data_IF_887832624242
#
_entry.id   IF_887832624242
#
_cell.length_a   1.000
_cell.length_b   1.000
_cell.length_c   1.000
_cell.angle_alpha   90.00
_cell.angle_beta   90.00
_cell.angle_gamma   90.00
#
_symmetry.space_group_name_H-M   'P 1'
#
loop_
_entity.id
_entity.type
_entity.pdbx_description
1 polymer ?
#
# COMPACT_ATOMS: atom_id res chain seq x y z
N UNK A 1 13.96 9.91 27.03
CA UNK A 1 13.81 8.89 26.01
C UNK A 1 13.11 7.51 25.90
N UNK A 2 12.01 7.18 26.78
CA UNK A 2 11.53 5.70 26.96
C UNK A 2 9.79 6.73 26.41
N UNK A 3 9.33 7.78 26.60
CA UNK A 3 8.09 8.70 25.68
C UNK A 3 8.31 8.95 24.64
N UNK A 4 9.77 8.65 24.09
CA UNK A 4 10.31 8.97 22.54
C UNK A 4 10.01 7.58 21.64
N UNK A 5 10.55 6.64 22.45
CA UNK A 5 11.09 5.37 22.20
C UNK A 5 9.09 4.73 21.84
N UNK A 6 8.45 4.83 22.68
CA UNK A 6 7.48 4.46 22.97
C UNK A 6 5.66 5.36 21.49
N UNK A 7 6.21 6.45 21.39
CA UNK A 7 5.66 7.11 20.20
C UNK A 7 6.38 6.34 18.71
N UNK A 8 7.21 6.02 18.99
CA UNK A 8 8.30 5.38 17.56
C UNK A 8 7.72 3.88 16.92
N UNK A 9 7.55 3.80 18.18
CA UNK A 9 6.95 2.06 18.08
C UNK A 9 5.88 2.04 17.45
N UNK A 10 4.51 3.14 18.10
CA UNK A 10 3.26 3.33 17.46
C UNK A 10 3.04 3.94 16.24
N UNK A 11 4.11 4.59 16.13
CA UNK A 11 4.49 5.09 14.19
C UNK A 11 4.37 4.23 13.07
N UNK A 12 5.68 3.46 13.74
CA UNK A 12 5.90 2.40 13.36
C UNK A 12 4.67 1.29 12.94
N UNK A 13 4.11 1.10 14.04
CA UNK A 13 2.32 -0.12 13.81
C UNK A 13 2.01 0.94 12.87
N UNK A 14 1.28 2.09 13.25
CA UNK A 14 0.72 2.64 12.30
C UNK A 14 1.11 2.91 11.01
N UNK A 15 2.07 3.30 9.87
CA UNK A 15 2.73 3.03 9.14
C UNK A 15 2.71 1.45 8.46
N UNK A 16 2.74 0.61 9.04
CA UNK A 16 2.49 -0.97 8.94
C UNK A 16 1.23 -1.18 8.75
N UNK A 17 0.46 -0.87 9.92
CA UNK A 17 -1.29 -1.06 9.54
C UNK A 17 -1.66 -0.36 7.94
N UNK A 18 -1.38 0.86 7.82
CA UNK A 18 -2.32 2.07 6.95
C UNK A 18 -1.16 1.16 5.35
N UNK A 19 -0.16 0.72 5.70
CA UNK A 19 0.92 0.13 4.16
C UNK A 19 0.35 -1.53 4.30
N UNK A 20 -0.43 -2.38 5.24
CA UNK A 20 -1.18 -3.47 5.01
C UNK A 20 -2.83 -3.02 4.70
N UNK A 21 -3.31 -1.93 4.99
CA UNK A 21 -4.77 -1.85 4.43
C UNK A 21 -4.05 -1.50 2.95
N UNK A 22 -3.62 -0.29 2.70
CA UNK A 22 -3.47 -0.34 1.71
C UNK A 22 -3.13 -1.73 0.26
N UNK A 23 -2.33 -2.53 0.52
CA UNK A 23 -1.88 -3.26 0.01
C UNK A 23 -3.34 -4.86 -0.32
N UNK A 24 -4.05 -4.91 0.84
CA UNK A 24 -5.64 -5.82 0.79
C UNK A 24 -6.27 -5.04 -0.61
N UNK A 25 -6.27 -3.39 -0.57
CA UNK A 25 -7.51 -2.73 -1.46
C UNK A 25 -6.79 -3.23 -2.40
N UNK A 26 -5.85 -3.43 -3.04
CA UNK A 26 -5.16 -3.81 -4.32
C UNK A 26 -5.30 -5.62 -4.97
N UNK A 27 -5.33 -5.82 -3.82
CA UNK A 27 -5.54 -7.22 -4.18
C UNK A 27 -7.04 -7.54 -4.44
N UNK A 28 -7.60 -7.07 -3.42
CA UNK A 28 -9.32 -7.02 -3.53
C UNK A 28 -9.79 -6.34 -5.19
N UNK A 29 -9.25 -5.38 -5.74
CA UNK A 29 -9.08 -4.58 -6.93
C UNK A 29 -8.77 -6.03 -8.19
N UNK A 30 -7.71 -6.64 -7.73
CA UNK A 30 -7.85 -8.01 -9.18
C UNK A 30 -8.59 -8.76 -8.34
N UNK A 31 -8.61 -9.27 -7.67
CA UNK A 31 -10.15 -10.42 -7.81
C UNK A 31 -11.49 -9.72 -8.00
N UNK A 32 -11.71 -8.52 -8.15
CA UNK A 32 -13.02 -7.81 -8.43
C UNK A 32 -12.45 -7.60 -9.94
N UNK A 33 -11.17 -7.70 -10.79
CA UNK A 33 -10.98 -7.73 -11.96
C UNK A 33 -11.06 -8.99 -12.82
N UNK A 34 -10.65 -10.15 -11.96
CA UNK A 34 -10.70 -11.71 -12.23
C UNK A 34 -12.48 -11.83 -12.67
N UNK A 35 -12.87 -11.27 -11.40
CA UNK A 35 -14.16 -11.81 -11.57
C UNK A 35 -15.21 -11.10 -12.87
N UNK A 36 -15.35 -9.78 -13.12
CA UNK A 36 -15.35 -8.78 -14.11
C UNK A 36 -14.50 -10.04 -15.85
N UNK A 37 -13.42 -10.09 -15.61
CA UNK A 37 -12.93 -10.93 -16.46
C UNK A 37 -13.47 -12.23 -16.77
N UNK A 38 -14.15 -13.15 -16.14
CA UNK A 38 -14.13 -14.57 -16.17
C UNK A 38 -14.80 -15.15 -17.22
N UNK A 39 -15.14 -14.43 -18.31
CA UNK A 39 -15.06 -15.32 -19.49
C UNK A 39 -14.29 -14.99 -20.75
N UNK A 40 -13.61 -13.50 -20.03
CA UNK A 40 -12.26 -13.51 -21.35
C UNK A 40 -10.79 -14.23 -20.78
N UNK A 41 -10.54 -15.35 -21.14
CA UNK A 41 -9.50 -16.03 -20.64
C UNK A 41 -8.27 -15.64 -20.51
N UNK A 42 -7.51 -15.16 -21.92
CA UNK A 42 -6.29 -13.89 -21.45
C UNK A 42 -6.58 -13.32 -20.56
N UNK A 43 -7.30 -12.42 -20.30
CA UNK A 43 -7.06 -10.99 -19.16
C UNK A 43 -7.56 -11.78 -17.89
N UNK A 44 -8.27 -13.59 -17.75
CA UNK A 44 -8.62 -13.90 -16.36
C UNK A 44 -6.94 -14.52 -16.25
N UNK A 45 -6.48 -14.56 -17.30
CA UNK A 45 -4.91 -15.40 -16.61
C UNK A 45 -3.86 -14.03 -16.33
N UNK A 46 -3.88 -12.83 -16.95
CA UNK A 46 -3.34 -11.70 -16.86
C UNK A 46 -3.77 -11.40 -15.49
N UNK A 47 -4.26 -11.16 -14.78
CA UNK A 47 -5.16 -10.42 -13.64
C UNK A 47 -4.94 -11.35 -12.39
N UNK A 48 -5.02 -12.57 -12.96
CA UNK A 48 -4.97 -14.06 -11.73
C UNK A 48 -3.70 -14.22 -11.67
N UNK A 49 -2.16 -13.75 -12.51
CA UNK A 49 -1.33 -13.96 -12.59
C UNK A 49 -0.76 -12.58 -11.19
N UNK A 50 -1.28 -11.37 -12.09
CA UNK A 50 -0.94 -10.31 -10.87
C UNK A 50 -1.25 -10.57 -9.42
N UNK A 51 -2.79 -11.32 -9.27
CA UNK A 51 -2.80 -11.51 -8.29
C UNK A 51 -2.19 -12.50 -6.98
N UNK A 52 -2.03 -14.03 -7.88
CA UNK A 52 -1.07 -14.66 -7.08
C UNK A 52 0.38 -13.80 -6.82
N UNK A 53 1.11 -13.56 -7.58
CA UNK A 53 2.38 -12.79 -7.31
C UNK A 53 2.33 -11.46 -6.29
N UNK A 54 1.17 -10.64 -6.12
CA UNK A 54 1.03 -9.94 -5.05
C UNK A 54 0.79 -10.75 -3.87
N UNK A 55 -0.27 -11.53 -3.90
CA UNK A 55 -0.68 -12.30 -2.68
C UNK A 55 0.60 -13.29 -2.49
N UNK A 56 1.70 -13.46 -3.13
CA UNK A 56 2.72 -14.18 -2.68
C UNK A 56 3.36 -13.22 -2.07
N UNK A 57 3.70 -12.06 -2.89
CA UNK A 57 4.54 -11.02 -2.04
C UNK A 57 4.09 -10.50 -0.78
N UNK A 58 2.80 -10.12 -0.57
CA UNK A 58 2.06 -10.30 1.21
C UNK A 58 1.79 -11.30 1.75
N UNK A 59 2.05 -12.59 1.58
CA UNK A 59 1.54 -13.56 2.47
C UNK A 59 0.19 -13.77 2.57
N UNK A 60 -0.53 -13.09 1.58
CA UNK A 60 -2.65 -13.73 1.83
C UNK A 60 -2.46 -14.85 1.30
N UNK A 61 -2.93 -15.56 1.88
CA UNK A 61 -3.29 -17.03 1.48
C UNK A 61 -4.89 -17.28 1.06
N UNK A 62 -5.60 -16.58 1.35
CA UNK A 62 -7.02 -16.67 0.70
C UNK A 62 -6.96 -16.09 -0.97
N UNK A 63 -5.84 -14.90 -0.95
CA UNK A 63 -5.74 -14.42 -2.50
C UNK A 63 -4.99 -15.44 -3.22
N UNK A 64 -4.12 -16.14 -2.86
CA UNK A 64 -3.70 -16.93 -3.53
C UNK A 64 -4.61 -18.55 -4.03
N UNK A 65 -5.20 -18.41 -2.81
CA UNK A 65 -5.90 -19.84 -3.27
C UNK A 65 -6.89 -19.40 -4.97
N UNK A 66 -7.55 -18.26 -4.39
CA UNK A 66 -8.20 -18.01 -5.43
C UNK A 66 -7.90 -17.36 -6.73
N UNK A 67 -6.59 -17.09 -6.74
CA UNK A 67 -5.64 -16.53 -7.80
C UNK A 67 -5.32 -17.70 -8.78
N UNK A 68 -5.04 -18.77 -8.02
CA UNK A 68 -4.78 -20.41 -8.49
C UNK A 68 -5.88 -21.17 -8.83
N UNK A 69 -7.44 -21.03 -8.18
CA UNK A 69 -8.79 -21.15 -8.96
C UNK A 69 -8.80 -20.33 -10.11
N UNK A 70 -8.72 -19.08 -9.97
CA UNK A 70 -8.94 -18.33 -11.41
C UNK A 70 -7.79 -19.25 -12.55
N UNK A 71 -6.66 -18.96 -12.27
CA UNK A 71 -5.06 -19.83 -13.45
C UNK A 71 -6.11 -21.17 -13.87
N UNK A 72 -5.99 -22.08 -12.94
CA UNK A 72 -7.07 -23.25 -12.84
C UNK A 72 -7.88 -23.38 -13.86
N UNK A 73 -8.89 -22.49 -13.88
CA UNK A 73 -10.07 -22.35 -14.66
C UNK A 73 -9.64 -21.77 -15.61
N UNK A 74 -9.21 -20.58 -16.02
CA UNK A 74 -8.66 -20.13 -17.40
C UNK A 74 -7.34 -21.12 -18.40
N UNK A 75 -6.67 -21.99 -17.75
CA UNK A 75 -5.78 -22.43 -18.55
C UNK A 75 -6.16 -23.94 -18.69
N UNK A 76 -7.69 -24.10 -18.15
CA UNK A 76 -8.34 -25.45 -18.53
C UNK A 76 -9.22 -25.20 -19.94
N UNK A 77 -9.48 -23.64 -19.91
CA UNK A 77 -10.70 -23.78 -21.37
C UNK A 77 -9.43 -23.19 -22.82
N UNK A 78 -8.03 -23.25 -22.18
CA UNK A 78 -7.04 -22.70 -22.81
C UNK A 78 -6.59 -24.31 -23.64
N UNK A 79 -6.89 -25.60 -23.01
CA UNK A 79 -6.87 -27.10 -23.19
C UNK A 79 -5.97 -27.23 -22.43
N UNK A 80 -5.07 -26.34 -21.63
CA UNK A 80 -3.67 -26.57 -20.84
C UNK A 80 -3.73 -27.58 -19.81
N UNK A 81 -3.99 -28.32 -19.79
CA UNK A 81 -4.99 -29.64 -18.88
C UNK A 81 -4.07 -29.67 -17.37
N UNK A 82 -2.87 -29.97 -17.87
CA UNK A 82 -1.65 -30.16 -17.24
C UNK A 82 -0.95 -29.21 -16.22
N UNK A 83 -1.28 -27.97 -16.81
CA UNK A 83 -0.97 -26.39 -16.04
C UNK A 83 -2.08 -26.50 -15.28
N UNK A 84 -3.53 -25.96 -15.64
CA UNK A 84 -4.76 -26.30 -14.95
C UNK A 84 -4.64 -27.20 -13.34
N UNK A 85 -4.91 -28.11 -14.03
CA UNK A 85 -4.54 -29.17 -12.78
C UNK A 85 -3.45 -28.77 -11.36
N UNK A 86 -2.50 -28.75 -12.02
CA UNK A 86 -1.32 -28.09 -11.42
C UNK A 86 -1.83 -26.99 -10.63
N UNK A 87 -2.08 -25.74 -10.86
CA UNK A 87 -2.56 -24.90 -10.17
C UNK A 87 -3.83 -25.22 -9.24
N UNK A 88 -4.81 -26.05 -9.65
CA UNK A 88 -6.34 -26.32 -9.12
C UNK A 88 -5.58 -27.28 -7.44
N UNK A 89 -4.62 -27.99 -7.87
CA UNK A 89 -3.86 -28.78 -6.47
C UNK A 89 -3.18 -27.69 -5.55
N UNK A 90 -2.48 -27.17 -6.68
CA UNK A 90 -1.90 -26.20 -5.18
C UNK A 90 -2.96 -25.27 -4.36
N UNK A 91 -3.67 -24.81 -5.12
CA UNK A 91 -5.08 -24.06 -4.22
C UNK A 91 -5.91 -24.83 -3.26
N UNK A 92 -6.37 -26.56 -3.43
CA UNK A 92 -6.36 -27.56 -2.77
C UNK A 92 -5.37 -27.60 -1.48
N UNK A 93 -4.29 -27.45 -1.48
CA UNK A 93 -2.88 -27.83 -0.46
C UNK A 93 -3.03 -26.78 0.35
N UNK A 94 -3.68 -25.52 -0.02
CA UNK A 94 -3.84 -24.33 0.82
C UNK A 94 -4.58 -23.84 1.71
N UNK A 95 -6.11 -24.84 1.36
CA UNK A 95 -7.08 -24.99 1.84
C UNK A 95 -6.96 -25.24 3.35
N UNK A 96 -7.41 -24.41 4.25
CA UNK A 96 -8.10 -24.86 5.93
C UNK A 96 -9.35 -25.37 5.93
N UNK A 97 -9.87 -26.00 6.94
CA UNK A 97 -11.09 -26.70 7.35
C UNK A 97 -12.02 -25.48 7.44
N UNK A 98 -11.68 -23.98 8.16
CA UNK A 98 -12.12 -22.74 8.33
C UNK A 98 -12.46 -22.24 6.79
N UNK A 99 -11.50 -22.50 5.73
CA UNK A 99 -11.96 -21.69 4.51
C UNK A 99 -13.53 -22.19 3.80
N UNK A 100 -13.99 -20.99 2.79
CA UNK A 100 -14.80 -20.50 2.16
C UNK A 100 -15.31 -22.02 1.19
N UNK A 101 -15.83 -23.33 1.85
CA UNK A 101 -16.19 -24.48 1.01
C UNK A 101 -16.59 -23.82 -0.54
N UNK A 102 -17.40 -23.02 -1.03
CA UNK A 102 -17.94 -22.81 -2.66
C UNK A 102 -17.01 -22.60 -3.33
N UNK A 103 -15.56 -22.04 -2.58
CA UNK A 103 -13.96 -21.98 -3.36
C UNK A 103 -14.06 -22.87 -3.34
N UNK A 104 -13.54 -24.04 -2.65
CA UNK A 104 -13.32 -25.54 -2.90
C UNK A 104 -13.93 -26.24 -3.57
N UNK A 105 -15.52 -26.49 -3.55
CA UNK A 105 -16.34 -27.03 -4.26
C UNK A 105 -16.33 -26.20 -5.69
N UNK A 106 -15.59 -25.45 -6.07
CA UNK A 106 -15.40 -24.90 -7.61
C UNK A 106 -14.13 -25.21 -8.16
N UNK A 107 -13.45 -25.85 -7.18
CA UNK A 107 -11.83 -26.09 -7.97
C UNK A 107 -12.27 -27.46 -8.16
N UNK A 108 -12.71 -28.51 -7.41
CA UNK A 108 -13.62 -29.81 -7.53
C UNK A 108 -14.44 -30.03 -8.85
N UNK A 109 -15.09 -28.79 -9.12
CA UNK A 109 -15.71 -29.11 -10.30
C UNK A 109 -14.70 -29.13 -11.72
N UNK A 110 -14.03 -27.69 -11.48
CA UNK A 110 -12.54 -27.48 -12.72
C UNK A 110 -11.80 -29.09 -12.82
N UNK A 111 -11.23 -29.95 -11.65
CA UNK A 111 -10.64 -30.95 -11.38
C UNK A 111 -11.45 -32.19 -11.99
N UNK A 112 -13.12 -32.31 -11.63
CA UNK A 112 -13.39 -33.29 -12.81
C UNK A 112 -13.75 -32.97 -14.01
N UNK A 113 -14.12 -31.81 -14.62
CA UNK A 113 -13.88 -31.74 -15.56
C UNK A 113 -12.45 -31.91 -16.86
N UNK A 114 -11.61 -31.37 -16.28
CA UNK A 114 -10.33 -31.66 -16.58
C UNK A 114 -9.89 -33.12 -16.81
N UNK A 115 -10.41 -34.10 -15.79
CA UNK A 115 -10.38 -35.46 -15.55
C UNK A 115 -11.05 -35.98 -16.28
N UNK A 116 -12.14 -35.21 -16.70
CA UNK A 116 -13.00 -36.09 -17.97
C UNK A 116 -12.84 -35.67 -19.02
N UNK A 117 -12.32 -34.39 -19.25
CA UNK A 117 -11.29 -34.06 -21.30
C UNK A 117 -10.22 -35.12 -20.80
N UNK A 118 -9.29 -35.44 -20.31
CA UNK A 118 -8.44 -36.50 -20.12
C UNK A 118 -8.64 -37.43 -19.96
N UNK A 119 -9.96 -38.10 -20.28
CA UNK A 119 -9.91 -39.20 -20.04
C UNK A 119 -10.02 -40.02 -18.86
N UNK A 120 -9.44 -39.17 -17.61
CA UNK A 120 -9.17 -39.85 -16.16
C UNK A 120 -10.34 -39.80 -15.55
N UNK A 121 -10.94 -41.40 -15.99
CA UNK A 121 -12.31 -41.07 -14.76
C UNK A 121 -12.04 -41.16 -13.67
N UNK A 122 -11.46 -41.97 -13.06
CA UNK A 122 -11.14 -42.44 -11.49
C UNK A 122 -11.25 -41.34 -10.89
N UNK A 123 -9.92 -40.56 -11.38
CA UNK A 123 -9.65 -39.12 -11.00
C UNK A 123 -10.43 -38.02 -10.86
N UNK A 124 -11.84 -38.10 -11.79
CA UNK A 124 -13.31 -37.26 -11.96
C UNK A 124 -14.15 -38.22 -10.57
N UNK A 125 -14.09 -39.62 -10.81
CA UNK A 125 -15.14 -40.02 -10.08
C UNK A 125 -14.52 -39.29 -8.11
N UNK A 126 -12.99 -39.69 -8.12
CA UNK A 126 -12.44 -39.51 -6.77
C UNK A 126 -13.03 -37.86 -6.42
N UNK A 127 -12.99 -37.08 -6.99
CA UNK A 127 -13.30 -35.63 -7.09
C UNK A 127 -15.14 -35.45 -6.92
N UNK A 128 -15.74 -35.73 -7.36
CA UNK A 128 -17.29 -36.27 -7.69
C UNK A 128 -17.66 -36.64 -6.32
N UNK A 129 -16.99 -37.92 -5.02
CA UNK A 129 -17.24 -38.07 -4.29
C UNK A 129 -16.61 -37.15 -3.35
N UNK A 130 -16.13 -36.59 -3.57
CA UNK A 130 -15.77 -35.32 -2.59
C UNK A 130 -16.61 -34.13 -2.67
N UNK A 131 -17.05 -33.82 -3.84
CA UNK A 131 -17.95 -33.36 -3.60
C UNK A 131 -19.51 -33.94 -2.78
N UNK A 132 -19.78 -34.45 -3.14
CA UNK A 132 -21.24 -34.71 -2.63
C UNK A 132 -20.89 -35.53 -1.17
N UNK A 133 -19.70 -35.93 -0.31
CA UNK A 133 -19.57 -35.88 0.43
C UNK A 133 -19.42 -34.40 1.61
N UNK A 134 -18.63 -33.90 1.02
CA UNK A 134 -18.88 -32.24 1.84
C UNK A 134 -19.95 -31.47 1.94
N UNK A 135 -20.88 -32.16 0.46
CA UNK A 135 -22.00 -31.06 0.56
C UNK A 135 -23.74 -32.17 0.40
N UNK A 136 -23.35 -32.83 1.23
CA UNK A 136 -24.74 -33.77 1.52
C UNK A 136 -25.98 -33.32 1.86
N UNK A 137 -25.59 -32.22 2.75
CA UNK A 137 -26.32 -31.33 3.47
C UNK A 137 -26.42 -29.86 2.59
N UNK A 138 -26.10 -29.95 1.49
CA UNK A 138 -26.10 -28.27 1.20
C UNK A 138 -27.29 -27.74 0.58
N UNK A 139 -27.71 -26.53 1.20
CA UNK A 139 -29.01 -25.68 0.98
C UNK A 139 -29.60 -25.71 -0.55
N UNK A 140 -28.51 -25.42 -1.05
CA UNK A 140 -28.71 -25.22 -2.45
C UNK A 140 -29.00 -26.93 -3.24
N UNK A 141 -30.07 -26.67 -3.55
CA UNK A 141 -30.63 -27.69 -4.67
C UNK A 141 -30.55 -27.96 -5.58
N UNK A 142 -29.95 -27.01 -6.40
CA UNK A 142 -29.53 -26.57 -7.90
C UNK A 142 -27.67 -27.32 -7.69
N UNK A 143 -27.30 -26.81 -6.89
CA UNK A 143 -25.41 -27.52 -6.43
C UNK A 143 -25.98 -28.32 -6.32
N UNK A 144 -26.47 -29.52 -5.33
CA UNK A 144 -26.26 -30.82 -5.18
C UNK A 144 -27.00 -31.42 -6.41
N UNK A 145 -28.22 -31.08 -7.40
CA UNK A 145 -28.24 -31.88 -8.69
C UNK A 145 -27.17 -31.80 -9.22
N UNK A 146 -26.33 -30.71 -9.47
CA UNK A 146 -25.00 -30.68 -10.48
C UNK A 146 -23.94 -31.43 -10.29
N UNK A 147 -24.07 -31.61 -9.10
CA UNK A 147 -23.03 -32.84 -8.60
C UNK A 147 -23.79 -34.52 -9.30
N UNK A 148 -25.08 -34.54 -9.21
CA UNK A 148 -25.70 -35.78 -10.00
C UNK A 148 -25.25 -35.90 -11.39
N UNK A 149 -25.75 -34.41 -12.12
CA UNK A 149 -25.63 -34.61 -13.68
C UNK A 149 -23.75 -34.65 -13.65
N UNK A 150 -22.82 -34.47 -12.93
CA UNK A 150 -21.52 -34.38 -13.20
C UNK A 150 -21.27 -36.24 -12.98
N UNK A 151 -21.79 -36.82 -11.89
CA UNK A 151 -21.77 -38.33 -12.36
C UNK A 151 -22.35 -38.94 -13.78
N UNK A 152 -23.43 -38.49 -13.81
CA UNK A 152 -24.45 -39.06 -14.83
C UNK A 152 -23.22 -38.78 -15.93
N UNK A 153 -23.15 -37.24 -16.61
CA UNK A 153 -21.66 -37.04 -17.80
C UNK A 153 -20.83 -38.01 -17.59
N UNK A 154 -19.94 -38.49 -16.45
CA UNK A 154 -19.03 -39.40 -16.26
C UNK A 154 -19.07 -40.42 -16.79
N UNK A 155 -20.48 -41.13 -16.36
CA UNK A 155 -20.71 -42.57 -16.64
C UNK A 155 -21.57 -42.54 -18.29
N UNK A 156 -21.84 -41.38 -18.16
CA UNK A 156 -22.27 -41.42 -19.83
C UNK A 156 -20.49 -41.51 -20.77
N UNK A 157 -19.88 -40.77 -20.75
CA UNK A 157 -18.29 -41.16 -21.14
C UNK A 157 -18.05 -42.49 -21.11
N UNK A 158 -18.17 -43.22 -20.18
CA UNK A 158 -17.79 -44.56 -20.23
C UNK A 158 -18.62 -45.63 -20.98
N UNK A 159 -20.04 -45.32 -21.78
CA UNK A 159 -20.66 -45.97 -22.31
C UNK A 159 -21.72 -46.33 -21.10
N UNK A 160 -21.68 -46.13 -19.71
CA UNK A 160 -22.57 -46.82 -18.59
C UNK A 160 -23.68 -46.34 -18.60
N UNK A 161 -25.04 -46.71 -19.68
CA UNK A 161 -26.01 -46.31 -20.29
C UNK A 161 -27.14 -45.89 -18.51
N UNK A 162 -27.11 -47.49 -17.68
CA UNK A 162 -27.58 -47.47 -16.66
C UNK A 162 -27.65 -46.40 -15.53
N UNK A 163 -26.20 -46.16 -15.56
CA UNK A 163 -25.77 -44.92 -14.72
C UNK A 163 -26.22 -44.04 -14.75
N UNK A 164 -26.09 -43.79 -15.55
CA UNK A 164 -26.08 -42.43 -16.87
C UNK A 164 -27.39 -42.35 -16.27
N UNK A 165 -28.67 -43.00 -16.66
CA UNK A 165 -29.94 -42.86 -16.64
C UNK A 165 -30.23 -42.68 -15.45
N UNK A 166 -30.14 -43.34 -14.44
CA UNK A 166 -30.12 -43.22 -13.02
C UNK A 166 -29.38 -41.94 -12.51
N UNK A 167 -28.65 -41.56 -12.54
CA UNK A 167 -28.05 -39.98 -12.50
C UNK A 167 -29.05 -38.82 -12.63
N UNK A 168 -28.90 -39.43 -13.99
CA UNK A 168 -30.17 -38.16 -14.88
C UNK A 168 -31.40 -38.05 -13.96
N UNK A 169 -32.12 -39.09 -14.14
CA UNK A 169 -33.27 -38.78 -13.27
C UNK A 169 -33.61 -38.59 -11.75
N UNK A 170 -32.36 -38.64 -11.06
CA UNK A 170 -32.06 -38.06 -9.85
C UNK A 170 -31.61 -36.96 -10.26
N UNK A 171 -31.03 -36.18 -10.83
CA UNK A 171 -30.80 -34.93 -11.80
C UNK A 171 -31.91 -33.94 -11.92
N UNK A 172 -32.95 -34.37 -12.38
CA UNK A 172 -33.92 -33.94 -13.05
C UNK A 172 -35.20 -33.83 -11.73
N UNK A 173 -35.39 -34.98 -11.16
CA UNK A 173 -36.08 -35.01 -9.93
C UNK A 173 -36.10 -33.96 -8.64
N UNK A 174 -34.70 -33.43 -8.76
CA UNK A 174 -34.58 -32.32 -7.56
C UNK A 174 -35.13 -31.18 -8.42
N UNK A 175 -35.37 -31.07 -9.50
CA UNK A 175 -36.05 -30.24 -10.13
C UNK A 175 -37.79 -30.04 -9.86
N UNK A 176 -38.43 -30.65 -10.17
CA UNK A 176 -39.69 -31.33 -9.71
C UNK A 176 -40.54 -30.74 -8.36
N UNK A 177 -41.65 -29.85 -9.12
CA UNK A 177 -41.77 -29.28 -7.33
C UNK A 177 -41.44 -27.94 -7.24
N UNK A 178 -40.52 -27.90 -7.92
CA UNK A 178 -39.63 -26.36 -7.64
C UNK A 178 -39.49 -25.04 -8.53
N UNK A 179 -39.67 -24.11 -8.29
CA UNK A 179 -39.68 -22.94 -9.61
C UNK A 179 -38.34 -22.74 -9.97
N UNK A 180 -38.06 -22.78 -10.97
CA UNK A 180 -36.59 -22.78 -12.15
C UNK A 180 -36.70 -21.10 -11.65
N UNK A 181 -35.67 -20.60 -10.91
CA UNK A 181 -35.67 -19.15 -10.59
C UNK A 181 -34.52 -18.35 -11.64
N UNK A 182 -34.14 -19.25 -12.52
CA UNK A 182 -33.08 -17.96 -13.62
C UNK A 182 -33.22 -18.85 -14.65
N UNK A 183 -32.44 -18.33 -15.48
CA UNK A 183 -32.53 -18.37 -16.88
C UNK A 183 -31.04 -19.77 -16.71
N UNK A 184 -30.16 -19.99 -16.02
CA UNK A 184 -29.02 -21.11 -15.85
C UNK A 184 -29.60 -22.35 -15.50
N UNK A 185 -31.03 -22.08 -14.40
CA UNK A 185 -31.45 -23.55 -14.28
C UNK A 185 -31.98 -24.01 -15.41
N UNK A 186 -32.89 -23.23 -15.83
CA UNK A 186 -33.80 -24.11 -17.40
C UNK A 186 -32.77 -24.55 -18.40
N UNK A 187 -31.61 -23.91 -18.29
CA UNK A 187 -30.52 -24.50 -19.19
C UNK A 187 -30.06 -25.69 -18.50
N UNK A 188 -29.85 -25.54 -17.67
CA UNK A 188 -29.36 -26.83 -17.19
C UNK A 188 -30.22 -28.12 -17.14
N UNK A 189 -31.46 -27.79 -17.01
CA UNK A 189 -32.30 -28.80 -16.78
C UNK A 189 -32.87 -29.58 -18.52
N UNK A 190 -32.61 -28.33 -19.16
CA UNK A 190 -32.64 -28.48 -20.82
C UNK A 190 -31.40 -29.52 -21.08
N UNK A 191 -30.35 -28.98 -20.67
CA UNK A 191 -29.14 -30.19 -20.83
C UNK A 191 -29.22 -31.78 -20.52
N UNK A 192 -29.75 -31.68 -18.99
CA UNK A 192 -30.42 -32.93 -18.39
C UNK A 192 -31.13 -33.78 -19.24
N UNK A 193 -32.10 -33.13 -19.82
CA UNK A 193 -33.33 -33.91 -20.83
C UNK A 193 -32.86 -34.05 -22.07
N UNK A 194 -32.21 -33.36 -22.44
CA UNK A 194 -31.11 -33.90 -23.55
C UNK A 194 -30.11 -34.92 -23.68
N UNK A 195 -29.67 -34.85 -22.71
CA UNK A 195 -29.07 -36.09 -21.99
C UNK A 195 -29.83 -37.15 -22.00
N UNK A 196 -30.79 -37.43 -21.27
CA UNK A 196 -31.47 -38.43 -20.81
C UNK A 196 -31.80 -39.19 -22.39
N UNK A 197 -32.66 -38.33 -23.18
CA UNK A 197 -33.02 -38.04 -24.57
C UNK A 197 -32.24 -39.15 -25.20
N UNK A 198 -31.11 -38.60 -25.24
CA UNK A 198 -29.75 -39.74 -26.25
C UNK A 198 -29.69 -41.25 -25.31
N UNK A 199 -29.54 -40.91 -23.53
CA UNK A 199 -29.40 -41.99 -22.97
C UNK A 199 -30.66 -43.55 -24.19
N UNK A 200 -31.90 -43.10 -23.48
CA UNK A 200 -33.73 -43.65 -24.23
C UNK A 200 -33.01 -43.75 -25.76
N UNK A 201 -32.39 -42.96 -26.49
CA UNK A 201 -32.20 -43.30 -28.05
C UNK A 201 -31.31 -44.53 -28.44
N UNK A 202 -29.86 -44.90 -27.45
CA UNK A 202 -29.00 -45.35 -27.33
C UNK A 202 -29.64 -46.82 -26.57
N UNK A 203 -30.38 -46.81 -26.33
CA UNK A 203 -31.22 -47.70 -25.52
C UNK A 203 -32.30 -48.27 -27.00
N UNK A 204 -32.83 -47.68 -27.82
CA UNK A 204 -33.27 -47.83 -28.82
C UNK A 204 -35.07 -47.44 -28.52
N UNK A 205 -35.29 -47.08 -26.84
CA UNK A 205 -36.17 -46.31 -26.77
C UNK A 205 -37.08 -45.01 -27.26
N UNK A 206 -37.32 -45.31 -28.62
CA UNK A 206 -37.57 -43.82 -29.27
C UNK A 206 -38.30 -43.14 -28.68
N UNK A 207 -39.93 -43.50 -28.02
CA UNK A 207 -40.59 -42.88 -27.36
C UNK A 207 -40.25 -42.21 -26.10
N UNK A 208 -39.55 -42.80 -25.20
CA UNK A 208 -38.97 -42.05 -23.76
C UNK A 208 -37.93 -40.82 -24.40
N UNK A 209 -36.98 -40.84 -25.00
CA UNK A 209 -36.25 -40.32 -26.27
C UNK A 209 -36.87 -39.04 -26.69
N UNK A 210 -37.98 -39.18 -27.24
CA UNK A 210 -38.45 -38.12 -28.21
C UNK A 210 -39.67 -37.32 -26.77
N UNK A 211 -39.62 -38.02 -26.43
CA UNK A 211 -40.46 -36.85 -24.84
C UNK A 211 -39.48 -36.09 -24.04
N UNK A 212 -38.34 -37.04 -23.55
CA UNK A 212 -37.46 -36.04 -22.86
C UNK A 212 -36.75 -35.06 -23.62
N UNK A 213 -36.89 -35.29 -24.96
CA UNK A 213 -36.54 -34.35 -26.31
C UNK A 213 -37.11 -32.99 -26.51
N UNK A 214 -38.37 -33.53 -26.39
CA UNK A 214 -39.24 -32.55 -26.49
C UNK A 214 -39.33 -31.76 -25.31
N UNK A 215 -39.06 -31.92 -23.78
CA UNK A 215 -38.90 -31.26 -22.48
C UNK A 215 -37.83 -30.35 -22.37
N UNK A 216 -36.74 -31.08 -23.34
CA UNK A 216 -35.51 -30.22 -23.83
C UNK A 216 -35.53 -28.96 -24.57
N UNK A 217 -36.47 -29.14 -25.69
CA UNK A 217 -36.46 -28.06 -26.45
C UNK A 217 -37.45 -26.86 -26.14
N UNK A 218 -38.61 -27.56 -25.51
CA UNK A 218 -39.58 -26.30 -25.09
C UNK A 218 -38.71 -25.56 -23.64
N UNK A 219 -37.75 -26.24 -23.02
CA UNK A 219 -36.40 -24.75 -22.14
C UNK A 219 -35.87 -24.06 -23.28
N UNK A 220 -35.13 -25.36 -24.19
CA UNK A 220 -34.80 -24.17 -24.76
C UNK A 220 -35.06 -23.38 -25.53
N UNK A 221 -35.51 -23.08 -26.48
CA UNK A 221 -36.68 -22.23 -27.03
C UNK A 221 -37.16 -21.22 -25.51
N UNK A 222 -37.78 -21.68 -24.29
CA UNK A 222 -37.94 -20.36 -23.84
C UNK A 222 -36.78 -19.35 -23.41
N UNK A 223 -35.40 -20.00 -23.57
CA UNK A 223 -34.48 -19.34 -23.05
C UNK A 223 -33.52 -18.60 -24.02
N UNK A 224 -34.10 -18.86 -25.34
CA UNK A 224 -33.74 -18.44 -26.36
C UNK A 224 -32.41 -19.48 -26.50
N UNK A 225 -31.85 -20.45 -26.23
CA UNK A 225 -30.65 -20.92 -26.36
C UNK A 225 -30.08 -21.24 -27.54
N UNK A 226 -29.75 -20.55 -28.58
CA UNK A 226 -29.55 -21.01 -29.94
C UNK A 226 -28.61 -21.99 -30.10
N UNK A 227 -27.29 -21.92 -29.21
CA UNK A 227 -26.57 -23.36 -29.45
C UNK A 227 -27.19 -24.44 -29.01
N UNK A 228 -27.98 -24.87 -27.97
CA UNK A 228 -28.74 -25.76 -27.86
C UNK A 228 -29.92 -26.23 -28.56
N UNK A 229 -30.90 -25.62 -29.44
CA UNK A 229 -31.53 -25.41 -30.45
C UNK A 229 -31.12 -26.75 -31.58
N UNK A 230 -30.08 -26.67 -32.38
CA UNK A 230 -29.36 -27.22 -33.52
C UNK A 230 -29.48 -29.18 -33.09
N UNK A 231 -28.86 -29.12 -31.88
CA UNK A 231 -28.55 -30.33 -31.16
C UNK A 231 -29.76 -31.21 -30.99
N UNK A 232 -31.05 -30.47 -30.40
CA UNK A 232 -32.55 -30.63 -29.69
C UNK A 232 -33.12 -30.98 -31.02
N UNK A 233 -32.99 -30.14 -32.44
CA UNK A 233 -33.77 -30.44 -33.54
C UNK A 233 -32.88 -31.85 -34.12
N UNK A 234 -31.66 -31.40 -34.75
CA UNK A 234 -31.02 -33.44 -34.57
C UNK A 234 -31.96 -34.71 -33.80
N UNK A 235 -31.77 -34.46 -32.41
CA UNK A 235 -32.41 -35.59 -31.79
C UNK A 235 -33.66 -35.96 -31.95
N UNK A 236 -34.19 -35.05 -32.14
CA UNK A 236 -36.02 -34.98 -32.66
C UNK A 236 -36.11 -35.41 -34.16
N UNK A 237 -35.33 -34.93 -35.12
CA UNK A 237 -35.18 -35.27 -36.43
C UNK A 237 -34.83 -36.97 -36.25
N UNK A 238 -34.11 -37.88 -35.52
CA UNK A 238 -33.26 -38.74 -35.44
C UNK A 238 -33.93 -39.66 -34.96
N UNK A 239 -34.86 -39.60 -33.70
CA UNK A 239 -36.02 -40.12 -33.44
C UNK A 239 -37.43 -40.44 -34.36
N UNK A 240 -37.48 -39.31 -34.77
CA UNK A 240 -38.65 -39.41 -35.77
C UNK A 240 -38.26 -40.27 -37.06
N UNK A 241 -37.15 -40.36 -37.65
CA UNK A 241 -36.68 -40.88 -38.45
C UNK A 241 -36.69 -42.64 -38.11
N UNK A 242 -36.30 -42.81 -36.90
CA UNK A 242 -36.43 -43.99 -35.97
C UNK A 242 -37.97 -44.72 -36.10
N UNK A 243 -38.77 -44.23 -35.62
CA UNK A 243 -39.73 -44.12 -35.46
C UNK A 243 -40.94 -44.06 -37.26
N UNK A 244 -40.40 -44.10 -37.89
CA UNK A 244 -40.82 -44.27 -39.33
C UNK A 244 -41.82 -42.45 -39.61
N UNK A 245 -41.24 -41.47 -39.20
CA UNK A 245 -42.39 -40.44 -39.33
C UNK A 245 -41.26 -39.13 -40.23
N UNK A 246 -40.77 -39.67 -41.35
CA UNK A 246 -40.16 -39.34 -42.23
C UNK A 246 -40.05 -37.49 -42.88
N UNK A 247 -41.44 -37.08 -42.46
CA UNK A 247 -41.89 -36.01 -42.91
C UNK A 247 -41.28 -35.15 -41.50
N UNK A 248 -42.09 -35.79 -40.21
CA UNK A 248 -41.42 -34.92 -39.14
C UNK A 248 -40.06 -34.94 -39.20
N UNK A 249 -39.25 -35.85 -39.53
CA UNK A 249 -37.73 -36.10 -39.84
C UNK A 249 -37.21 -35.10 -40.13
N UNK A 250 -37.65 -35.07 -41.66
CA UNK A 250 -37.29 -33.76 -42.40
C UNK A 250 -37.43 -32.46 -41.93
N UNK A 251 -38.29 -32.27 -41.34
CA UNK A 251 -38.57 -30.58 -40.99
C UNK A 251 -37.83 -30.48 -39.86
N UNK A 252 -37.74 -31.22 -38.55
CA UNK A 252 -36.54 -31.16 -37.84
C UNK A 252 -35.41 -30.86 -38.21
N UNK A 253 -34.83 -31.58 -39.45
CA UNK A 253 -33.36 -31.49 -40.22
C UNK A 253 -33.03 -29.71 -40.61
N UNK A 254 -34.21 -29.47 -41.16
CA UNK A 254 -34.07 -28.31 -41.71
C UNK A 254 -34.34 -27.08 -40.59
N UNK A 255 -35.34 -27.22 -39.78
CA UNK A 255 -34.67 -26.43 -38.40
C UNK A 255 -33.68 -26.59 -37.77
N UNK A 256 -32.74 -27.44 -38.02
CA UNK A 256 -31.27 -27.65 -37.77
C UNK A 256 -30.62 -27.07 -38.20
N UNK A 257 -30.26 -26.78 -39.28
CA UNK A 257 -29.71 -26.21 -40.49
C UNK A 257 -29.97 -24.69 -40.62
N UNK A 258 -31.44 -24.15 -40.40
CA UNK A 258 -31.45 -22.68 -40.30
C UNK A 258 -30.99 -22.47 -38.40
N UNK A 259 -30.40 -23.32 -37.80
CA UNK A 259 -29.88 -22.92 -36.31
C UNK A 259 -28.36 -23.62 -36.39
N UNK A 260 -28.17 -23.56 -37.52
CA UNK A 260 -26.06 -24.15 -37.56
C UNK A 260 -25.99 -22.64 -37.00
N UNK A 261 -25.00 -22.76 -35.68
CA UNK A 261 -24.20 -21.64 -35.59
C UNK A 261 -22.83 -22.02 -36.84
N UNK A 262 -22.92 -20.53 -37.69
CA UNK A 262 -21.47 -20.73 -38.23
C UNK A 262 -20.56 -21.33 -37.56
N UNK A 263 -19.91 -22.56 -37.92
CA UNK A 263 -18.86 -23.05 -37.32
C UNK A 263 -17.88 -21.57 -37.22
N UNK A 264 -17.33 -21.41 -35.98
CA UNK A 264 -15.86 -20.85 -35.84
C UNK A 264 -15.01 -21.13 -36.69
N UNK A 265 -15.42 -19.98 -37.77
CA UNK A 265 -13.97 -19.81 -38.89
C UNK A 265 -12.97 -19.50 -38.06
N UNK A 266 -11.69 -20.38 -38.60
CA UNK A 266 -10.56 -19.62 -38.42
C UNK A 266 -10.43 -18.75 -38.46
N UNK A 267 -11.19 -17.40 -39.04
CA UNK A 267 -11.22 -16.18 -38.82
C UNK A 267 -10.84 -15.33 -37.35
N UNK A 268 -11.45 -16.55 -36.29
CA UNK A 268 -10.90 -16.04 -35.09
C UNK A 268 -9.55 -16.68 -34.68
N UNK A 269 -8.73 -16.87 -35.47
CA UNK A 269 -7.27 -17.05 -35.30
C UNK A 269 -7.02 -16.35 -35.85
N UNK A 270 -7.26 -15.69 -37.21
CA UNK A 270 -6.35 -15.16 -38.13
C UNK A 270 -6.27 -13.19 -37.45
N UNK A 271 -7.94 -12.80 -37.41
CA UNK A 271 -7.90 -11.63 -36.91
C UNK A 271 -7.88 -11.67 -35.01
N UNK A 272 -8.06 -12.27 -34.63
CA UNK A 272 -7.37 -11.97 -33.54
C UNK A 272 -5.99 -12.48 -33.21
N UNK A 273 -4.91 -12.85 -34.16
CA UNK A 273 -3.69 -12.83 -34.05
C UNK A 273 -3.23 -11.54 -34.28
N UNK A 274 -3.65 -11.04 -35.01
CA UNK A 274 -3.63 -9.21 -35.69
C UNK A 274 -3.46 -8.35 -34.88
N UNK A 275 -4.51 -8.39 -34.55
CA UNK A 275 -5.56 -8.04 -33.18
C UNK A 275 -4.45 -8.10 -32.13
N UNK A 276 -4.27 -9.38 -31.50
CA UNK A 276 -3.48 -9.73 -30.18
C UNK A 276 -1.74 -9.30 -30.57
N UNK A 277 -1.18 -9.24 -32.54
CA UNK A 277 0.25 -8.68 -32.45
C UNK A 277 -0.04 -7.44 -32.36
N UNK A 278 -1.14 -6.56 -32.55
CA UNK A 278 -1.01 -5.22 -32.64
C UNK A 278 -1.23 -5.09 -30.91
N UNK A 279 -2.22 -5.18 -30.04
CA UNK A 279 -2.66 -5.31 -28.29
C UNK A 279 -1.57 -5.82 -28.25
N UNK A 280 -1.09 -6.93 -28.19
CA UNK A 280 0.20 -7.30 -27.53
C UNK A 280 1.70 -6.26 -27.56
N UNK A 281 1.54 -5.84 -29.21
CA UNK A 281 2.21 -4.68 -29.20
C UNK A 281 2.28 -3.32 -28.48
N UNK A 282 1.01 -3.09 -28.24
CA UNK A 282 0.47 -1.68 -27.61
C UNK A 282 0.47 -1.85 -26.08
N UNK A 283 0.46 -3.27 -25.11
CA UNK A 283 0.43 -3.57 -24.07
C UNK A 283 1.85 -3.53 -23.48
N UNK A 284 2.80 -4.48 -24.59
CA UNK A 284 4.45 -4.11 -24.37
C UNK A 284 4.81 -2.58 -24.24
N UNK A 285 4.18 -1.94 -25.43
CA UNK A 285 4.58 -0.18 -25.33
C UNK A 285 4.01 0.52 -24.22
N UNK A 286 3.03 -0.08 -22.94
CA UNK A 286 2.34 0.59 -22.52
C UNK A 286 3.13 0.34 -21.52
N UNK A 287 3.76 -1.01 -21.20
CA UNK A 287 4.26 -1.89 -20.42
C UNK A 287 5.71 -1.01 -19.95
N UNK A 288 6.58 -0.77 -21.17
CA UNK A 288 7.81 -0.42 -21.73
C UNK A 288 7.60 1.40 -21.09
N UNK A 289 6.28 1.85 -21.48
CA UNK A 289 6.24 3.37 -20.75
C UNK A 289 6.22 3.44 -19.64
N UNK A 290 5.13 2.24 -18.81
CA UNK A 290 4.93 2.16 -17.14
C UNK A 290 6.14 1.86 -16.88
N UNK A 291 7.15 1.27 -16.78
CA UNK A 291 8.44 0.89 -16.26
C UNK A 291 10.08 1.89 -16.36
N UNK A 292 9.10 2.86 -17.64
CA UNK A 292 10.35 3.77 -17.81
C UNK A 292 9.67 4.90 -16.90
N UNK A 293 8.72 5.30 -16.67
CA UNK A 293 7.66 6.37 -15.95
C UNK A 293 8.18 5.77 -14.22
N UNK A 294 8.12 4.39 -13.68
CA UNK A 294 8.78 3.97 -12.44
C UNK A 294 9.90 4.04 -12.56
N UNK A 295 11.04 3.72 -13.11
CA UNK A 295 12.40 3.69 -13.10
C UNK A 295 12.77 5.50 -13.26
N UNK A 296 11.45 6.27 -13.87
CA UNK A 296 11.55 7.92 -13.71
C UNK A 296 11.64 8.81 -12.52
N UNK A 297 10.42 7.82 -11.86
CA UNK A 297 9.95 8.22 -10.48
C UNK A 297 11.25 7.66 -9.73
N UNK A 298 11.10 6.76 -9.34
CA UNK A 298 12.65 6.33 -8.66
C UNK A 298 14.02 7.27 -8.73
N UNK A 299 14.04 7.71 -9.52
CA UNK A 299 15.49 8.05 -10.31
C UNK A 299 15.14 10.03 -9.40
N UNK A 300 13.76 10.88 -9.58
CA UNK A 300 13.50 11.64 -9.01
C UNK A 300 13.42 11.58 -7.77
N UNK A 301 13.04 10.52 -7.12
CA UNK A 301 13.18 10.51 -5.44
C UNK A 301 14.44 9.97 -5.09
N UNK A 302 15.18 9.49 -5.45
CA UNK A 302 16.57 10.00 -5.30
C UNK A 302 17.31 10.85 -5.17
N UNK A 303 17.24 11.93 -6.28
CA UNK A 303 17.80 12.84 -6.63
C UNK A 303 17.52 13.99 -5.66
N UNK A 304 15.89 14.06 -5.35
CA UNK A 304 15.63 14.56 -4.46
C UNK A 304 16.15 14.29 -3.00
N UNK A 305 16.14 12.87 -2.67
CA UNK A 305 16.50 12.32 -1.30
C UNK A 305 18.22 12.78 -1.37
N UNK A 306 19.45 12.97 -2.19
CA UNK A 306 20.53 13.20 -2.19
C UNK A 306 20.43 15.24 -1.94
N UNK A 307 19.68 15.27 -2.50
CA UNK A 307 19.67 17.04 -2.51
C UNK A 307 19.52 17.34 -0.75
N UNK A 308 18.68 17.00 -0.20
CA UNK A 308 18.11 17.03 0.95
C UNK A 308 19.50 16.88 1.98
N UNK A 309 19.99 15.72 2.10
CA UNK A 309 21.23 15.51 2.61
C UNK A 309 22.35 16.01 1.85
N UNK A 310 22.31 16.68 1.50
CA UNK A 310 23.75 17.62 0.62
C UNK A 310 23.19 19.19 1.58
N UNK A 311 22.24 19.31 1.53
CA UNK A 311 21.07 20.76 2.50
C UNK A 311 21.99 20.57 3.67
N UNK A 312 21.48 19.15 4.26
CA UNK A 312 21.76 19.81 5.41
C UNK A 312 23.27 18.99 5.58
N UNK A 313 24.29 18.26 5.10
CA UNK A 313 25.17 18.70 5.42
C UNK A 313 26.22 19.79 5.34
N UNK A 314 25.95 21.24 4.23
CA UNK A 314 25.86 22.20 3.84
C UNK A 314 25.65 23.20 5.21
N UNK A 315 24.22 22.72 5.66
CA UNK A 315 23.70 23.36 6.91
C UNK A 315 24.30 23.52 8.32
N UNK A 316 25.02 21.89 8.28
CA UNK A 316 25.92 21.59 9.37
C UNK A 316 27.08 21.98 9.65
N UNK A 317 27.95 22.11 8.22
CA UNK A 317 29.12 22.61 8.40
C UNK A 317 28.96 23.92 8.51
N UNK A 318 28.06 25.21 7.58
CA UNK A 318 28.11 26.61 8.29
C UNK A 318 27.54 26.90 9.60
N UNK A 319 27.09 25.45 10.70
CA UNK A 319 26.63 26.17 12.14
C UNK A 319 28.19 26.18 12.55
N UNK A 320 28.61 24.55 12.53
CA UNK A 320 30.25 24.56 12.63
C UNK A 320 31.21 25.62 12.42
N UNK A 321 30.98 26.43 11.16
CA UNK A 321 32.39 27.52 11.06
C UNK A 321 31.51 28.52 12.16
N UNK A 322 30.41 29.09 12.33
CA UNK A 322 30.21 29.92 12.85
C UNK A 322 30.28 29.16 14.67
N UNK A 323 30.60 28.49 14.73
CA UNK A 323 31.15 28.40 16.28
C UNK A 323 32.46 28.78 16.79
N UNK A 324 32.92 28.24 15.02
CA UNK A 324 34.60 28.46 15.11
C UNK A 324 34.87 29.92 15.36
N UNK A 325 34.23 30.96 14.37
CA UNK A 325 34.25 32.26 14.46
C UNK A 325 34.31 32.57 15.93
N UNK A 326 33.16 32.53 16.51
CA UNK A 326 32.60 32.90 17.74
C UNK A 326 33.39 32.73 19.09
N UNK A 327 34.02 31.15 18.40
CA UNK A 327 35.06 31.12 19.85
C UNK A 327 36.66 31.61 19.41
N UNK A 328 36.78 32.21 18.01
CA UNK A 328 38.15 32.99 18.11
C UNK A 328 38.33 34.52 18.40
N UNK A 329 37.21 34.80 18.53
CA UNK A 329 36.37 36.46 18.47
C UNK A 329 36.58 36.62 20.29
N UNK A 330 35.92 35.30 20.99
CA UNK A 330 35.74 35.50 22.23
C UNK A 330 37.46 35.68 22.90
N UNK A 331 37.99 34.68 22.80
CA UNK A 331 39.46 34.52 23.01
C UNK A 331 40.26 35.57 22.41
N UNK A 332 40.62 36.41 21.78
CA UNK A 332 41.04 37.65 21.04
C UNK A 332 40.90 38.45 21.89
N UNK A 333 39.65 38.60 22.13
CA UNK A 333 38.65 40.19 23.27
C UNK A 333 39.48 39.86 24.59
N UNK A 334 40.01 38.46 25.20
CA UNK A 334 40.44 38.11 26.47
C UNK A 334 41.80 38.41 26.41
N UNK A 335 42.31 38.01 25.82
CA UNK A 335 43.74 38.29 25.40
C UNK A 335 44.01 40.09 25.65
N UNK A 336 43.33 40.83 24.42
CA UNK A 336 43.46 42.11 24.13
C UNK A 336 42.95 42.57 25.63
N UNK A 337 41.95 42.64 26.57
CA UNK A 337 42.00 42.76 28.30
C UNK A 337 42.86 42.68 28.99
N UNK A 338 43.90 41.53 28.62
CA UNK A 338 44.65 40.87 29.37
C UNK A 338 46.31 42.09 29.07
N UNK A 339 46.12 42.50 28.09
CA UNK A 339 47.34 43.29 27.32
C UNK A 339 46.73 44.72 27.78
N UNK A 340 45.51 45.21 27.21
CA UNK A 340 45.20 46.55 28.49
C UNK A 340 45.52 46.54 29.83
N UNK A 341 45.46 45.88 30.40
CA UNK A 341 45.08 45.57 32.03
C UNK A 341 47.10 45.86 31.99
N UNK A 342 48.25 44.81 31.41
CA UNK A 342 49.75 44.97 31.70
C UNK A 342 50.07 46.14 31.64
N UNK A 343 49.58 47.13 31.03
CA UNK A 343 49.60 48.13 30.38
C UNK A 343 49.58 49.45 31.28
N UNK A 344 48.35 49.31 31.71
CA UNK A 344 47.20 49.94 32.68
C UNK A 344 48.70 50.05 33.71
N UNK A 345 49.20 48.58 34.46
CA UNK A 345 49.93 48.84 35.81
C UNK A 345 50.83 49.00 35.59
N UNK A 346 51.89 49.71 33.99
CA UNK A 346 52.97 50.34 34.03
C UNK A 346 52.76 51.72 34.49
N UNK A 347 51.64 52.47 34.40
CA UNK A 347 51.49 54.02 34.10
C UNK A 347 51.15 54.31 35.85
N UNK A 348 51.45 53.61 36.88
CA UNK A 348 50.86 54.03 37.74
C UNK A 348 51.23 54.97 38.79
N UNK A 349 51.32 56.21 38.71
CA UNK A 349 51.54 56.73 39.87
C UNK A 349 50.59 57.21 40.94
N UNK A 350 49.94 56.44 42.20
CA UNK A 350 49.19 56.67 42.88
C UNK A 350 48.30 58.17 43.70
N UNK A 351 47.65 58.59 42.63
CA UNK A 351 46.51 59.88 43.25
C UNK A 351 45.41 59.31 43.50
N UNK A 352 44.88 59.08 44.75
CA UNK A 352 43.33 58.79 45.19
C UNK A 352 42.68 59.53 44.78
N UNK A 353 42.02 59.10 43.20
CA UNK A 353 41.00 60.05 42.65
C UNK A 353 39.80 59.71 43.30
N UNK A 354 39.44 60.48 44.14
CA UNK A 354 37.96 60.43 45.25
C UNK A 354 36.85 61.43 44.31
N UNK A 355 36.07 60.07 44.08
CA UNK A 355 34.77 61.10 43.71
C UNK A 355 33.56 61.35 44.49
N UNK A 356 33.48 62.64 44.86
CA UNK A 356 32.28 63.24 45.60
C UNK A 356 30.58 63.04 45.06
N UNK A 357 29.86 62.03 45.63
CA UNK A 357 29.12 61.98 45.10
C UNK A 357 27.97 63.23 45.81
N UNK A 358 26.61 63.67 45.09
CA UNK A 358 25.62 64.51 45.47
C UNK A 358 25.47 64.11 47.31
N UNK A 359 25.42 62.93 47.45
CA UNK A 359 24.89 62.69 48.72
C UNK A 359 25.82 63.22 50.07
N UNK A 360 26.93 64.04 49.38
CA UNK A 360 28.21 64.28 50.08
C UNK A 360 29.10 63.06 50.63
N UNK A 361 28.89 61.52 50.43
CA UNK A 361 29.65 60.66 50.19
C UNK A 361 30.89 60.51 49.18
N UNK A 362 31.85 60.48 49.99
CA UNK A 362 32.91 60.39 48.94
C UNK A 362 33.79 59.01 48.94
N UNK A 363 33.89 58.69 47.34
CA UNK A 363 34.77 57.20 47.06
C UNK A 363 35.34 57.34 46.31
N UNK A 364 36.34 56.05 46.57
CA UNK A 364 37.54 55.75 45.80
C UNK A 364 37.25 55.12 44.23
N UNK A 365 37.37 55.75 43.52
CA UNK A 365 36.83 55.20 41.94
C UNK A 365 37.81 53.98 41.57
N UNK A 366 38.96 53.58 42.02
CA UNK A 366 39.45 52.12 42.13
C UNK A 366 38.86 51.26 42.47
N UNK A 367 37.69 51.53 43.87
CA UNK A 367 37.36 50.09 44.40
C UNK A 367 35.57 50.19 43.60
N UNK A 368 35.59 51.06 42.51
CA UNK A 368 34.22 50.45 41.72
C UNK A 368 33.98 49.48 40.82
N UNK A 369 33.87 48.54 40.58
CA UNK A 369 33.19 47.68 40.13
C UNK A 369 32.44 47.52 38.94
N UNK A 370 31.35 48.08 38.78
CA UNK A 370 30.47 48.28 38.02
C UNK A 370 29.27 49.40 38.93
N UNK A 371 28.48 49.79 37.80
CA UNK A 371 27.25 50.76 38.28
C UNK A 371 26.00 50.16 37.26
N UNK A 372 24.77 49.89 38.22
CA UNK A 372 23.40 49.54 37.65
C UNK A 372 22.74 50.63 37.36
N UNK A 373 22.14 50.66 36.41
CA UNK A 373 21.03 51.83 35.72
C UNK A 373 19.45 50.70 37.01
N UNK A 374 19.08 51.72 37.83
CA UNK A 374 17.85 51.35 38.90
C UNK A 374 16.85 52.55 38.36
N UNK A 375 15.66 52.60 37.39
CA UNK A 375 15.13 53.20 37.01
C UNK A 375 15.51 55.08 37.13
N UNK A 376 15.04 56.02 37.62
CA UNK A 376 15.64 57.19 38.09
C UNK A 376 17.22 57.23 38.85
N UNK A 377 17.69 55.96 38.99
CA UNK A 377 18.88 56.31 40.41
C UNK A 377 19.98 55.22 39.45
N UNK A 378 21.25 55.47 39.60
CA UNK A 378 22.07 54.53 39.73
C UNK A 378 22.56 53.95 41.09
N UNK A 379 22.95 52.23 40.62
CA UNK A 379 23.47 51.26 41.91
C UNK A 379 24.82 51.29 41.53
N UNK A 380 25.68 52.00 42.69
CA UNK A 380 27.22 51.53 42.59
C UNK A 380 27.39 50.88 43.61
N UNK A 381 28.31 50.03 42.80
CA UNK A 381 28.53 48.64 43.21
C UNK A 381 30.33 48.40 43.72
N UNK A 382 30.94 48.29 44.71
CA UNK A 382 32.33 48.29 45.61
C UNK A 382 32.66 47.31 45.79
N UNK A 383 34.13 47.26 46.14
CA UNK A 383 34.79 45.76 46.33
C UNK A 383 34.99 45.92 47.77
N UNK A 384 34.29 46.78 48.36
CA UNK A 384 35.18 46.86 49.81
C UNK A 384 33.32 47.39 50.88
N UNK A 385 32.48 47.16 49.88
CA UNK A 385 30.98 47.30 50.94
C UNK A 385 29.70 46.29 50.20
N UNK A 386 29.29 45.88 51.22
CA UNK A 386 28.14 44.87 50.53
C UNK A 386 26.93 45.62 49.66
N UNK A 387 26.19 46.82 50.66
CA UNK A 387 25.88 47.82 49.57
C UNK A 387 26.21 48.54 48.90
N UNK A 388 25.37 48.85 47.42
CA UNK A 388 25.48 49.52 46.74
C UNK A 388 24.93 51.39 47.38
N UNK A 389 25.90 51.96 46.57
CA UNK A 389 25.42 53.82 46.89
C UNK A 389 24.42 54.05 45.62
N UNK A 390 23.93 54.74 46.19
CA UNK A 390 22.35 54.79 45.30
C UNK A 390 23.06 56.43 45.02
N UNK A 391 22.92 57.01 43.42
CA UNK A 391 22.69 58.13 43.15
C UNK A 391 21.91 58.62 42.27
N UNK A 392 20.93 59.74 42.71
CA UNK A 392 20.00 60.39 41.14
C UNK A 392 20.30 60.93 40.35
N UNK A 393 20.99 59.85 38.97
CA UNK A 393 21.26 60.04 38.27
C UNK A 393 21.10 59.06 36.80
N UNK A 394 20.77 59.65 35.67
CA UNK A 394 20.73 58.57 34.46
C UNK A 394 21.94 58.12 34.92
N UNK A 395 22.34 56.46 34.09
CA UNK A 395 23.46 56.31 33.56
C UNK A 395 24.72 56.76 32.19
N UNK A 396 24.14 57.34 31.65
CA UNK A 396 24.68 58.05 30.44
C UNK A 396 25.55 58.84 31.10
N UNK A 397 24.62 60.17 32.06
CA UNK A 397 25.18 60.95 32.73
C UNK A 397 25.99 60.85 34.16
N UNK A 398 26.16 59.45 34.37
CA UNK A 398 27.02 58.99 35.29
C UNK A 398 28.25 58.41 34.58
N UNK A 399 28.39 58.01 33.21
CA UNK A 399 29.46 57.60 32.82
C UNK A 399 30.25 59.01 32.20
N UNK A 400 29.51 59.78 32.17
CA UNK A 400 30.65 61.10 31.68
C UNK A 400 31.27 61.69 32.83
N UNK A 401 30.56 61.54 33.87
CA UNK A 401 31.76 61.77 35.09
C UNK A 401 32.65 60.75 35.79
N UNK A 402 32.65 59.82 34.86
CA UNK A 402 33.84 58.51 35.37
C UNK A 402 35.00 59.25 34.00
N UNK A 403 36.49 58.36 34.67
CA UNK A 403 37.57 58.65 33.64
C UNK A 403 36.83 57.13 32.35
N UNK A 404 36.62 57.74 31.29
CA UNK A 404 36.49 57.35 30.01
C UNK A 404 37.77 55.93 29.77
N UNK A 405 38.72 56.45 29.91
CA UNK A 405 39.58 55.04 30.14
C UNK A 405 39.35 54.25 30.97
N UNK A 406 39.06 54.21 31.99
CA UNK A 406 38.60 53.17 33.28
C UNK A 406 37.06 52.34 33.59
N UNK A 407 36.43 53.12 32.92
CA UNK A 407 34.57 52.84 33.21
C UNK A 407 34.15 53.04 31.17
N UNK A 408 33.69 51.72 31.06
CA UNK A 408 32.89 51.79 30.20
C UNK A 408 31.19 51.32 30.04
N UNK A 409 29.81 51.97 29.16
CA UNK A 409 29.09 50.65 29.21
C UNK A 409 29.20 49.94 28.68
N UNK A 410 28.23 48.44 29.21
CA UNK A 410 28.92 47.30 28.15
C UNK A 410 26.86 46.94 28.09
N UNK A 411 26.26 47.09 28.85
CA UNK A 411 24.48 47.47 28.30
C UNK A 411 23.73 48.36 28.76
N UNK A 412 22.36 48.49 27.91
CA UNK A 412 21.64 49.29 28.40
C UNK A 412 21.47 50.00 29.83
N UNK A 413 21.79 48.84 30.62
CA UNK A 413 21.66 49.07 32.29
C UNK A 413 23.19 48.78 33.14
N UNK A 414 24.36 49.04 32.58
CA UNK A 414 25.63 48.67 33.14
C UNK A 414 26.29 49.37 32.47
N UNK A 415 27.16 50.02 33.16
CA UNK A 415 28.72 50.56 33.15
C UNK A 415 29.47 49.86 34.16
N UNK A 416 30.96 49.04 33.29
CA UNK A 416 31.43 48.19 34.27
C UNK A 416 32.97 48.80 34.08
N UNK A 417 33.99 49.22 35.40
CA UNK A 417 35.53 49.01 35.34
C UNK A 417 35.83 48.13 34.25
N UNK A 418 37.02 48.62 33.77
CA UNK A 418 37.42 47.98 32.50
C UNK A 418 38.59 46.55 33.39
N UNK A 419 39.31 47.33 34.19
CA UNK A 419 40.50 46.26 35.05
C UNK A 419 39.74 45.71 36.45
N UNK A 420 38.50 45.66 36.29
CA UNK A 420 37.48 44.60 37.02
C UNK A 420 37.59 43.58 36.55
N UNK A 421 37.30 43.31 35.35
CA UNK A 421 36.70 42.04 33.86
C UNK A 421 37.53 41.10 34.31
N UNK A 422 36.88 39.94 35.14
CA UNK A 422 37.89 38.83 34.73
C UNK A 422 37.69 37.88 33.36
N UNK A 423 36.73 37.49 32.95
CA UNK A 423 36.25 36.78 32.04
C UNK A 423 35.36 37.67 30.96
N UNK A 424 35.48 37.66 29.89
CA UNK A 424 34.43 38.17 28.63
C UNK A 424 34.38 36.90 28.24
N UNK A 425 32.72 36.37 28.33
CA UNK A 425 31.78 35.78 26.95
C UNK A 425 31.61 36.27 26.10
N UNK A 426 31.03 35.98 25.00
CA UNK A 426 29.99 36.28 24.06
C UNK A 426 29.18 37.40 24.23
N UNK A 427 28.03 36.58 25.39
CA UNK A 427 27.11 37.42 25.95
C UNK A 427 26.91 38.13 27.69
N UNK A 428 28.27 37.80 27.51
CA UNK A 428 28.16 38.80 29.43
C UNK A 428 29.77 38.82 29.38
N UNK A 429 30.44 39.89 30.87
CA UNK A 429 31.13 39.43 31.24
C UNK A 429 30.87 39.26 32.51
N UNK A 430 32.00 38.57 33.42
CA UNK A 430 32.27 38.10 34.74
C UNK A 430 33.38 39.28 35.34
N UNK A 431 32.95 39.88 36.54
CA UNK A 431 33.79 40.78 37.04
C UNK A 431 34.48 40.00 37.99
N UNK A 432 35.67 40.59 38.82
CA UNK A 432 36.76 40.00 39.97
C UNK A 432 35.96 39.25 41.08
N UNK A 433 34.82 40.14 41.85
CA UNK A 433 33.86 39.08 42.69
C UNK A 433 33.08 38.34 42.14
N UNK A 434 32.89 37.74 40.72
CA UNK A 434 32.20 36.45 40.45
C UNK A 434 30.91 36.75 39.79
N UNK A 435 30.25 38.28 40.01
CA UNK A 435 29.47 38.45 39.23
C UNK A 435 28.87 38.85 37.53
N UNK A 436 28.30 38.29 37.01
CA UNK A 436 27.98 38.07 35.66
C UNK A 436 26.93 39.02 35.53
N UNK A 437 27.50 40.42 34.59
CA UNK A 437 26.72 41.23 34.04
C UNK A 437 26.55 40.73 32.00
N UNK A 438 25.70 41.32 31.69
CA UNK A 438 25.11 41.25 30.47
C UNK A 438 25.62 42.03 29.28
N UNK A 439 26.39 41.68 28.31
CA UNK A 439 27.22 42.14 27.25
C UNK A 439 26.15 42.70 26.06
N UNK A 440 25.90 43.30 25.55
CA UNK A 440 24.86 43.59 24.13
C UNK A 440 26.00 43.34 22.68
N UNK A 441 25.64 43.54 22.18
CA UNK A 441 25.89 43.36 20.62
C UNK A 441 26.66 44.49 20.03
N UNK A 442 26.12 45.79 20.65
CA UNK A 442 26.20 47.27 20.27
C UNK A 442 27.47 47.22 21.11
N UNK A 443 27.64 47.49 22.43
CA UNK A 443 28.54 47.80 23.14
C UNK A 443 29.39 47.00 23.30
N UNK A 444 29.32 45.63 22.81
CA UNK A 444 30.35 44.57 22.90
C UNK A 444 31.77 45.03 21.84
N UNK A 445 31.35 46.11 20.40
CA UNK A 445 31.57 47.35 19.56
C UNK A 445 32.96 47.90 20.05
N UNK A 446 32.04 48.67 21.14
CA UNK A 446 32.57 49.73 21.78
C UNK A 446 33.49 49.29 22.99
N UNK A 447 33.53 48.19 23.47
CA UNK A 447 34.21 47.41 24.28
C UNK A 447 35.62 47.13 23.64
N UNK A 448 35.74 46.39 22.61
CA UNK A 448 36.75 45.98 21.83
C UNK A 448 37.31 47.54 21.15
N UNK A 449 36.74 48.68 20.68
CA UNK A 449 37.50 49.86 20.11
C UNK A 449 38.42 50.37 21.32
N UNK A 450 37.38 50.34 22.45
CA UNK A 450 38.66 51.11 23.74
C UNK A 450 39.70 50.34 24.37
N UNK A 451 39.86 48.89 24.32
CA UNK A 451 40.75 47.71 23.63
C UNK A 451 41.52 47.97 23.28
N UNK A 452 41.45 48.41 21.90
CA UNK A 452 42.19 48.92 21.03
C UNK A 452 42.84 50.29 21.00
N UNK A 453 42.11 51.81 21.43
CA UNK A 453 43.05 52.56 21.59
C UNK A 453 44.47 51.79 22.13
N UNK A 454 45.71 52.95 21.80
CA UNK A 454 46.66 52.52 21.87
C UNK A 454 47.59 53.21 22.96
#
# INVERSE_FOLDING_TARGET
MKRFFFAFVLFIIAINSFAQGSQDIHTKQLQKLCQKHIRNTDSLILYATQLLDLATKNNELQAKIEAHRFLGSALSRKQSINKSNKHLHQAVKLFSPTDNQNVKNSIYINLVNNHKNSKQYDSAHFYINQLLKDNKNHPDHFFKNSIYYNLATLFFLQSNLDSTQFYLTKTIKGFEGNPLKNPNEKRFLAQSYSLLAEVYYQKQDYNQSLEQATKSLALTKEINFKAALEKTYNLMARNHEKLGNLNKSREYYLLEDEHIAPEPKGAFKHEFSETHNKVAGQESRKKIFRLNNEKTFYKKKIFISLFAITLLILTSLFLLKKHKTQKIEVEKLQDELEAYNKKAEKKVIPTPLKFLLKSKATIDIASILYIKSDGHYVEIYMQDKDNPEIERISLSKMLTQLPEQDFIRIHKSYIVNIHKIKIINSTQVMLENGEWLNLSRTYKQDLKNLLHKP
#
